data_IF_869502237111
#
_entry.id   IF_869502237111
#
_cell.length_a   1.000
_cell.length_b   1.000
_cell.length_c   1.000
_cell.angle_alpha   90.00
_cell.angle_beta   90.00
_cell.angle_gamma   90.00
#
_symmetry.space_group_name_H-M   'P 1'
#
loop_
_entity.id
_entity.type
_entity.pdbx_description
1 polymer ?
#
# COMPACT_ATOMS: atom_id res chain seq x y z
N UNK A 1 10.67 -12.33 -20.81
CA UNK A 1 9.65 -11.35 -21.65
C UNK A 1 10.04 -10.25 -21.73
N UNK A 2 10.63 -9.87 -22.79
CA UNK A 2 11.72 -8.59 -23.06
C UNK A 2 10.73 -7.51 -22.69
N UNK A 3 10.72 -6.51 -22.05
CA UNK A 3 10.46 -5.14 -21.66
C UNK A 3 10.72 -3.68 -22.58
N UNK A 4 9.94 -4.28 -23.58
CA UNK A 4 9.85 -3.11 -24.73
C UNK A 4 9.98 -1.82 -23.93
N UNK A 5 11.67 -0.92 -24.12
CA UNK A 5 11.69 0.31 -23.84
C UNK A 5 10.80 2.02 -24.06
N UNK A 6 9.66 1.70 -24.23
CA UNK A 6 8.55 2.86 -24.26
C UNK A 6 7.34 2.64 -23.26
N UNK A 7 7.20 1.51 -22.43
CA UNK A 7 6.24 1.45 -21.46
C UNK A 7 6.03 1.84 -20.26
N UNK A 8 7.54 2.02 -19.50
CA UNK A 8 7.06 2.73 -18.26
C UNK A 8 6.38 3.95 -17.90
N UNK A 9 6.71 4.82 -19.02
CA UNK A 9 5.93 6.57 -18.20
C UNK A 9 4.03 5.71 -18.71
N UNK A 10 3.84 4.69 -18.72
CA UNK A 10 2.16 4.46 -19.15
C UNK A 10 2.17 3.77 -18.41
N UNK A 11 2.85 2.79 -17.16
CA UNK A 11 2.67 2.03 -15.73
C UNK A 11 2.05 3.33 -15.14
N UNK A 12 3.26 4.43 -14.80
CA UNK A 12 2.87 5.62 -13.89
C UNK A 12 1.91 6.38 -14.39
N UNK A 13 0.77 6.10 -15.48
CA UNK A 13 -0.21 6.41 -15.36
C UNK A 13 -1.22 5.87 -15.91
N UNK A 14 -1.45 4.27 -15.02
CA UNK A 14 -1.99 3.36 -14.61
C UNK A 14 -3.14 4.33 -13.66
N UNK A 15 -4.25 3.71 -13.76
CA UNK A 15 -5.52 4.38 -12.87
C UNK A 15 -5.51 3.92 -11.36
N UNK A 16 -4.76 3.35 -10.92
CA UNK A 16 -4.48 3.12 -9.68
C UNK A 16 -3.36 3.23 -8.89
N UNK A 17 -2.38 3.87 -10.17
CA UNK A 17 -1.31 4.41 -9.42
C UNK A 17 -1.67 5.74 -9.46
N UNK A 18 -2.62 6.50 -10.57
CA UNK A 18 -3.22 7.95 -10.36
C UNK A 18 -3.93 8.14 -8.51
N UNK A 19 -4.66 6.60 -8.37
CA UNK A 19 -4.77 7.03 -6.87
C UNK A 19 -4.30 6.90 -5.77
N UNK A 20 -2.99 6.26 -5.75
CA UNK A 20 -1.68 6.45 -5.20
C UNK A 20 -1.48 7.77 -4.80
N UNK A 21 -1.35 8.19 -6.20
CA UNK A 21 -0.62 9.54 -5.97
C UNK A 21 -1.80 10.85 -5.32
N UNK A 22 -3.31 10.25 -5.27
CA UNK A 22 -4.49 11.07 -4.92
C UNK A 22 -4.16 10.80 -3.27
N UNK A 23 -3.58 9.67 -2.59
CA UNK A 23 -3.51 9.13 -1.48
C UNK A 23 -2.60 9.84 -0.88
N UNK A 24 -1.35 10.01 -1.41
CA UNK A 24 -0.16 10.64 -1.21
C UNK A 24 -0.84 11.64 -1.19
N UNK A 25 -1.35 12.69 -1.51
CA UNK A 25 -1.23 14.32 -1.74
C UNK A 25 -2.82 14.34 -0.38
N UNK A 26 -3.81 13.15 0.21
CA UNK A 26 -4.50 12.89 1.30
C UNK A 26 -3.85 13.07 2.31
N UNK A 27 -2.88 12.09 2.31
CA UNK A 27 -1.95 11.30 3.49
C UNK A 27 -1.38 12.99 4.11
N UNK A 28 -0.71 13.64 3.19
CA UNK A 28 0.05 15.06 3.49
C UNK A 28 -0.95 16.24 3.55
N UNK A 29 -2.49 15.98 3.15
CA UNK A 29 -2.95 16.72 3.54
C UNK A 29 -3.85 16.79 5.18
N UNK A 30 -4.20 15.59 5.47
CA UNK A 30 -4.48 15.24 6.91
C UNK A 30 -3.42 15.94 7.71
N UNK A 31 -2.19 15.17 7.79
CA UNK A 31 -0.99 15.43 7.99
C UNK A 31 -0.60 16.93 8.47
N UNK A 32 -0.80 18.41 7.57
CA UNK A 32 -1.57 19.34 7.37
C UNK A 32 -2.62 20.05 8.77
N UNK A 33 -3.49 18.93 8.45
CA UNK A 33 -4.61 19.18 8.89
C UNK A 33 -4.68 18.94 10.38
N UNK A 34 -3.22 17.83 11.11
CA UNK A 34 -3.31 17.36 12.14
C UNK A 34 -4.14 17.88 13.90
N UNK A 35 -4.24 19.36 13.66
CA UNK A 35 -4.60 20.32 15.12
C UNK A 35 -6.19 19.81 15.06
N UNK A 36 -6.58 19.88 13.82
CA UNK A 36 -8.12 19.43 13.56
C UNK A 36 -8.12 18.52 12.93
N UNK A 37 -9.26 17.54 14.49
CA UNK A 37 -9.76 16.18 14.34
C UNK A 37 -10.62 16.08 12.78
N UNK A 38 -11.80 17.29 13.27
CA UNK A 38 -12.64 17.29 12.22
C UNK A 38 -12.54 16.97 10.67
N UNK A 39 -11.07 17.54 10.20
CA UNK A 39 -10.85 17.61 8.95
C UNK A 39 -9.15 16.32 9.06
N UNK A 40 -8.84 15.94 10.18
CA UNK A 40 -7.87 15.40 9.89
C UNK A 40 -8.70 13.78 9.61
N UNK A 41 -9.58 13.21 10.25
CA UNK A 41 -10.31 11.99 10.24
C UNK A 41 -11.08 12.06 9.05
N UNK A 42 -11.74 12.83 8.27
CA UNK A 42 -12.47 12.55 7.09
C UNK A 42 -11.29 12.08 6.41
N UNK A 43 -10.04 12.82 6.23
CA UNK A 43 -8.72 12.72 5.11
C UNK A 43 -7.92 11.40 4.91
N UNK A 44 -7.88 11.40 6.51
CA UNK A 44 -6.73 10.15 6.88
C UNK A 44 -8.01 9.06 6.27
N UNK A 45 -9.02 8.61 6.53
CA UNK A 45 -10.29 8.05 6.60
C UNK A 45 -10.52 7.61 4.69
N UNK A 46 -10.78 8.76 4.00
CA UNK A 46 -10.60 8.78 2.83
C UNK A 46 -9.50 7.89 1.85
N UNK A 47 -8.20 8.84 2.67
CA UNK A 47 -6.94 8.01 2.08
C UNK A 47 -6.97 6.44 2.16
N UNK A 48 -7.32 6.17 3.56
CA UNK A 48 -7.60 4.49 3.62
C UNK A 48 -8.41 3.64 3.00
N UNK A 49 -9.77 4.53 2.35
CA UNK A 49 -10.84 3.94 1.72
C UNK A 49 -10.17 3.47 0.51
N UNK A 50 -9.41 4.94 -0.35
CA UNK A 50 -9.06 4.39 -1.68
C UNK A 50 -7.74 3.29 -2.14
N UNK A 51 -6.98 3.28 -0.47
CA UNK A 51 -6.56 1.91 -0.70
C UNK A 51 -6.68 0.77 -1.57
N UNK A 52 -7.92 0.04 -0.52
CA UNK A 52 -8.85 -0.62 -1.07
C UNK A 52 -8.98 -0.64 -2.47
N UNK A 53 -9.33 0.38 -2.86
CA UNK A 53 -10.13 0.93 -4.34
C UNK A 53 -8.88 0.66 -5.30
N UNK A 54 -7.71 1.36 -5.40
CA UNK A 54 -6.43 1.05 -6.22
C UNK A 54 -6.32 -0.33 -6.31
N UNK A 55 -6.32 -1.35 -5.58
CA UNK A 55 -6.18 -3.07 -5.80
C UNK A 55 -7.11 -3.13 -6.60
N UNK A 56 -8.23 -2.90 -6.18
CA UNK A 56 -9.90 -3.09 -6.57
C UNK A 56 -9.52 -2.77 -8.44
N UNK A 57 -9.28 -1.66 -8.66
CA UNK A 57 -9.30 -1.17 -9.79
C UNK A 57 -7.85 -1.98 -10.93
N UNK A 58 -7.14 -2.14 -10.03
CA UNK A 58 -5.78 -2.85 -10.90
C UNK A 58 -6.21 -4.47 -11.10
N UNK A 59 -7.29 -4.96 -10.60
CA UNK A 59 -7.35 -6.27 -10.50
C UNK A 59 -8.53 -5.60 -12.06
N UNK A 60 -9.32 -5.17 -11.55
CA UNK A 60 -11.08 -4.76 -12.62
C UNK A 60 -10.15 -4.62 -13.71
N UNK A 61 -9.45 -3.85 -13.84
CA UNK A 61 -8.49 -3.37 -15.32
C UNK A 61 -7.49 -3.66 -15.69
N UNK A 62 -7.01 -4.82 -15.09
CA UNK A 62 -5.60 -5.99 -15.18
C UNK A 62 -4.70 -4.89 -15.74
N UNK A 63 -4.60 -4.15 -14.69
CA UNK A 63 -3.53 -2.61 -14.51
C UNK A 63 -2.54 -3.21 -14.16
N UNK A 64 -2.13 -4.32 -13.22
CA UNK A 64 -0.78 -4.80 -11.95
C UNK A 64 0.29 -4.76 -12.86
N UNK A 65 1.20 -3.87 -11.70
CA UNK A 65 2.47 -3.30 -12.16
C UNK A 65 3.51 -3.69 -11.02
N UNK A 66 4.56 -3.93 -10.79
CA UNK A 66 5.43 -3.92 -9.94
C UNK A 66 5.80 -2.59 -9.15
N UNK A 67 5.94 -1.73 -9.52
CA UNK A 67 5.79 -0.34 -9.57
C UNK A 67 4.77 0.31 -8.44
N UNK A 68 3.38 0.06 -9.19
CA UNK A 68 1.94 0.68 -8.32
C UNK A 68 2.29 -0.32 -7.04
N UNK A 69 2.09 -1.88 -6.92
CA UNK A 69 2.49 -2.51 -5.46
C UNK A 69 3.90 -1.78 -4.97
N UNK A 70 4.69 -1.10 -4.98
CA UNK A 70 6.06 -0.71 -4.23
C UNK A 70 5.29 0.93 -4.04
N UNK A 71 4.59 1.32 -4.89
CA UNK A 71 4.20 2.39 -4.75
C UNK A 71 3.06 2.49 -3.55
N UNK A 72 2.18 1.66 -3.44
CA UNK A 72 1.30 0.83 -2.11
C UNK A 72 1.71 0.98 -1.06
N UNK A 73 2.72 -0.15 -1.13
CA UNK A 73 3.59 -0.36 0.25
C UNK A 73 4.16 0.99 0.69
N UNK A 74 5.03 1.94 -0.32
CA UNK A 74 5.04 3.31 0.66
C UNK A 74 4.21 4.15 0.80
N UNK A 75 3.26 4.44 0.39
CA UNK A 75 2.01 4.86 0.52
C UNK A 75 1.64 4.55 2.28
N UNK A 76 1.12 3.07 2.17
CA UNK A 76 0.91 2.51 3.46
C UNK A 76 1.45 3.11 4.58
N UNK A 77 2.56 2.83 4.20
CA UNK A 77 4.20 2.69 5.43
C UNK A 77 3.95 4.55 5.84
N UNK A 78 4.02 5.27 5.09
CA UNK A 78 4.38 6.43 5.05
C UNK A 78 2.75 6.76 5.91
N UNK A 79 1.82 6.87 5.41
CA UNK A 79 0.40 7.51 6.32
C UNK A 79 0.57 6.52 8.01
N UNK A 80 0.91 5.32 8.03
CA UNK A 80 1.05 4.47 9.45
C UNK A 80 2.02 5.33 10.18
N UNK A 81 3.66 5.64 9.81
CA UNK A 81 5.04 6.67 10.05
C UNK A 81 4.10 7.89 10.60
N UNK A 82 3.54 8.46 9.91
CA UNK A 82 2.80 9.76 10.18
C UNK A 82 1.96 9.47 11.38
N UNK A 83 0.61 8.91 11.10
CA UNK A 83 -0.17 8.36 12.25
C UNK A 83 0.44 8.19 13.73
N UNK A 84 1.14 7.42 13.63
CA UNK A 84 1.99 6.95 14.88
C UNK A 84 2.55 7.90 15.62
N UNK A 85 3.27 8.87 14.65
CA UNK A 85 4.18 9.95 15.33
C UNK A 85 3.61 11.33 15.64
N UNK A 86 2.14 11.50 15.61
CA UNK A 86 1.05 12.06 15.92
C UNK A 86 0.57 11.77 17.50
N UNK A 87 0.43 10.09 17.31
CA UNK A 87 -0.43 9.95 19.03
C UNK A 87 1.07 9.50 19.65
N UNK A 88 2.37 9.13 19.62
CA UNK A 88 3.25 8.97 20.56
C UNK A 88 3.99 9.59 20.03
N UNK A 89 4.88 9.74 21.19
CA UNK A 89 6.27 10.74 21.32
C UNK A 89 7.55 9.62 21.21
N UNK A 90 7.10 8.18 21.18
CA UNK A 90 8.23 7.13 20.71
C UNK A 90 6.85 6.38 19.87
N UNK A 91 6.37 6.99 18.87
CA UNK A 91 5.92 6.75 17.80
C UNK A 91 6.92 5.98 16.11
N UNK A 92 7.74 6.59 16.05
CA UNK A 92 9.34 6.71 15.54
C UNK A 92 9.47 5.51 15.30
N UNK A 93 9.33 4.80 17.08
CA UNK A 93 10.20 3.04 17.05
C UNK A 93 9.27 2.33 15.96
N UNK A 94 7.99 2.73 16.07
CA UNK A 94 6.71 1.44 15.87
C UNK A 94 7.27 1.32 14.30
N UNK A 95 7.36 3.06 13.76
CA UNK A 95 7.34 3.15 12.12
C UNK A 95 9.02 2.24 12.06
N UNK A 96 9.66 2.72 12.63
CA UNK A 96 11.17 1.73 12.55
C UNK A 96 10.89 0.17 12.44
N UNK A 97 10.66 -0.52 13.64
CA UNK A 97 10.39 -1.63 13.43
C UNK A 97 9.31 -2.39 12.12
N UNK A 98 8.27 -1.65 12.42
CA UNK A 98 7.02 -1.93 10.90
C UNK A 98 8.57 -1.49 9.89
N UNK A 99 8.92 -1.04 9.37
CA UNK A 99 10.17 -0.63 8.45
C UNK A 99 11.29 -2.40 8.34
N UNK A 100 11.37 -2.29 9.32
CA UNK A 100 12.72 -3.40 9.35
C UNK A 100 12.28 -4.76 9.31
N UNK A 101 10.83 -4.95 9.81
CA UNK A 101 10.05 -6.17 10.03
C UNK A 101 9.92 -6.26 8.54
N UNK A 102 9.36 -5.22 7.47
CA UNK A 102 8.80 -5.39 6.14
C UNK A 102 9.73 -6.01 5.33
N UNK A 103 11.30 -5.05 5.58
CA UNK A 103 12.77 -5.34 4.58
C UNK A 103 13.04 -7.39 5.23
N UNK A 104 13.09 -7.23 6.19
CA UNK A 104 13.85 -9.06 6.88
C UNK A 104 12.54 -9.53 6.17
N UNK A 105 11.64 -9.45 6.28
CA UNK A 105 10.48 -10.59 5.47
C UNK A 105 10.62 -10.58 4.03
N UNK A 106 10.76 -9.28 3.28
CA UNK A 106 10.74 -9.15 2.05
C UNK A 106 11.91 -10.03 1.78
N UNK A 107 13.29 -9.83 2.41
CA UNK A 107 14.63 -10.01 2.37
C UNK A 107 14.67 -11.71 1.96
N UNK A 108 14.41 -12.38 3.29
CA UNK A 108 13.63 -13.78 3.52
C UNK A 108 12.94 -14.57 2.21
N UNK A 109 11.60 -13.60 2.29
CA UNK A 109 10.80 -14.88 1.36
C UNK A 109 10.25 -14.25 -0.21
N UNK A 110 10.67 -12.54 -0.44
CA UNK A 110 10.72 -12.53 -1.73
C UNK A 110 9.10 -12.19 -2.22
N UNK A 111 8.97 -12.63 -3.79
CA UNK A 111 8.04 -12.32 -4.49
C UNK A 111 7.00 -13.67 -3.76
N UNK A 112 7.60 -14.51 -3.33
CA UNK A 112 7.02 -15.68 -3.09
C UNK A 112 6.31 -15.65 -1.38
N UNK A 113 6.37 -14.44 -0.87
CA UNK A 113 5.91 -14.84 0.65
C UNK A 113 4.34 -15.31 0.95
N UNK A 114 3.64 -15.21 -0.35
CA UNK A 114 2.09 -15.45 -0.18
C UNK A 114 2.02 -16.57 -0.14
N UNK A 115 2.64 -17.59 -0.67
CA UNK A 115 3.00 -19.14 -0.99
C UNK A 115 3.00 -19.55 1.05
N UNK A 116 3.29 -18.80 1.80
CA UNK A 116 3.11 -19.48 3.42
C UNK A 116 1.78 -19.14 4.38
N UNK A 117 0.72 -19.03 3.25
CA UNK A 117 -0.47 -18.97 3.40
C UNK A 117 -1.55 -20.13 2.96
N UNK A 118 -0.42 -21.44 2.60
CA UNK A 118 -1.24 -22.47 1.84
C UNK A 118 -1.44 -23.36 3.30
N UNK A 119 -1.21 -23.57 4.29
CA UNK A 119 -1.49 -23.86 5.45
C UNK A 119 -2.28 -22.86 6.56
N UNK A 120 -2.60 -21.63 6.10
CA UNK A 120 -3.46 -20.91 7.10
C UNK A 120 -4.95 -21.77 7.05
N UNK A 121 -5.52 -21.14 8.27
CA UNK A 121 -7.36 -21.14 8.77
C UNK A 121 -8.06 -21.08 7.16
N UNK A 122 -9.49 -21.32 6.97
CA UNK A 122 -9.83 -21.54 6.11
C UNK A 122 -10.17 -19.82 5.25
N UNK A 123 -10.60 -19.05 6.01
CA UNK A 123 -10.87 -17.59 5.57
C UNK A 123 -9.94 -17.27 4.99
N UNK A 124 -8.71 -17.22 5.55
CA UNK A 124 -7.57 -16.46 5.22
C UNK A 124 -7.25 -17.30 3.46
N UNK A 125 -7.72 -18.59 3.69
CA UNK A 125 -7.57 -19.15 2.35
C UNK A 125 -8.49 -18.83 1.18
N UNK A 126 -9.51 -18.08 1.82
CA UNK A 126 -10.92 -18.23 1.30
C UNK A 126 -10.89 -16.41 0.71
N UNK A 127 -9.74 -15.46 1.41
CA UNK A 127 -9.56 -14.13 1.08
C UNK A 127 -7.91 -14.46 -0.15
N UNK A 128 -7.21 -15.18 0.54
CA UNK A 128 -6.21 -15.27 -0.81
C UNK A 128 -6.37 -15.99 -2.06
N UNK A 129 -7.56 -16.96 -2.28
CA UNK A 129 -8.27 -17.75 -3.53
C UNK A 129 -8.49 -16.75 -4.44
N UNK A 130 -9.28 -15.49 -3.68
CA UNK A 130 -10.39 -14.31 -4.73
C UNK A 130 -9.23 -13.43 -5.32
N UNK A 131 -7.83 -14.22 -6.50
CA UNK A 131 -7.63 -12.97 -7.22
C UNK A 131 -6.27 -12.13 -6.03
N UNK A 132 -5.97 -12.29 -4.91
CA UNK A 132 -4.74 -11.14 -4.46
C UNK A 132 -3.72 -12.38 -4.35
N UNK A 133 -3.40 -13.26 -5.35
CA UNK A 133 -2.56 -14.07 -5.90
C UNK A 133 -2.06 -13.48 -7.29
N UNK A 134 -1.66 -11.98 -6.92
CA UNK A 134 -0.61 -11.65 -7.88
C UNK A 134 0.93 -11.47 -7.40
N UNK A 135 1.83 -12.40 -8.73
CA UNK A 135 2.55 -13.08 -8.86
C UNK A 135 2.97 -11.23 -9.43
N UNK A 136 4.28 -10.53 -8.71
CA UNK A 136 5.00 -9.30 -8.79
C UNK A 136 5.91 -9.23 -10.32
#
# INVERSE_FOLDING_TARGET
MRLRSGGGRKVMLFWPNIVGYIRISLVFAAWAAHQSPAAFVPLYTLASILDGVDGWLARKLGQTSRFGAWLDVLVDNLSRSMLWSLLFQWGWLVSTLEWCVFVCNHSTRGPDWKSSFSSSPRLIRAIMANGNQCYW
#
